data_IF_067861863600
#
_entry.id   IF_067861863600
#
_cell.length_a   1.000
_cell.length_b   1.000
_cell.length_c   1.000
_cell.angle_alpha   90.00
_cell.angle_beta   90.00
_cell.angle_gamma   90.00
#
_symmetry.space_group_name_H-M   'P 1'
#
loop_
_entity.id
_entity.type
_entity.pdbx_description
1 polymer ?
#
# COMPACT_ATOMS: atom_id res chain seq x y z
N UNK A 1 -9.58 -25.02 2.07
CA UNK A 1 -8.44 -24.61 3.41
C UNK A 1 -7.56 -23.53 2.74
N UNK A 2 -7.07 -23.48 1.32
CA UNK A 2 -6.41 -22.22 0.86
C UNK A 2 -7.39 -20.42 0.81
N UNK A 3 -8.33 -21.15 -0.10
CA UNK A 3 -9.44 -19.81 0.34
C UNK A 3 -9.00 -18.46 1.74
N UNK A 4 -9.52 -19.84 2.72
CA UNK A 4 -9.42 -18.91 3.92
C UNK A 4 -8.03 -18.51 4.45
N UNK A 5 -7.16 -19.18 4.06
CA UNK A 5 -5.93 -18.40 4.49
C UNK A 5 -5.68 -17.32 3.55
N UNK A 6 -6.29 -17.13 2.01
CA UNK A 6 -5.88 -15.72 1.58
C UNK A 6 -6.57 -15.03 1.73
N UNK A 7 -7.84 -14.71 2.04
CA UNK A 7 -9.56 -13.84 3.17
C UNK A 7 -8.36 -13.38 4.20
N UNK A 8 -8.20 -14.29 5.04
CA UNK A 8 -6.60 -13.96 6.53
C UNK A 8 -6.04 -13.02 6.08
N UNK A 9 -4.90 -12.89 5.20
CA UNK A 9 -3.96 -12.29 4.47
C UNK A 9 -4.57 -10.72 4.35
N UNK A 10 -5.55 -11.08 3.56
CA UNK A 10 -6.44 -10.27 2.86
C UNK A 10 -7.17 -9.03 3.92
N UNK A 11 -7.75 -9.52 5.27
CA UNK A 11 -7.76 -8.80 6.15
C UNK A 11 -6.52 -8.05 6.90
N UNK A 12 -5.45 -9.49 7.75
CA UNK A 12 -4.27 -8.46 7.77
C UNK A 12 -3.76 -7.36 6.60
N UNK A 13 -3.81 -7.26 5.39
CA UNK A 13 -2.81 -6.40 4.43
C UNK A 13 -3.81 -5.12 4.97
N UNK A 14 -5.95 -5.24 4.53
CA UNK A 14 -6.34 -3.99 5.39
C UNK A 14 -6.02 -3.57 6.60
N UNK A 15 -5.98 -4.40 7.37
CA UNK A 15 -5.40 -4.20 8.99
C UNK A 15 -3.98 -3.28 9.00
N UNK A 16 -2.92 -3.81 8.33
CA UNK A 16 -1.71 -2.82 8.60
C UNK A 16 -1.71 -1.66 7.65
N UNK A 17 -2.35 -1.41 6.22
CA UNK A 17 -3.21 -0.22 5.91
C UNK A 17 -3.47 0.38 6.69
N UNK A 18 -4.94 0.10 7.52
CA UNK A 18 -5.63 1.12 8.19
C UNK A 18 -5.18 1.64 8.84
N UNK A 19 -4.56 1.03 10.34
CA UNK A 19 -3.50 1.14 10.99
C UNK A 19 -2.67 2.33 10.82
N UNK A 20 -1.59 2.00 9.73
CA UNK A 20 -1.19 3.13 8.78
C UNK A 20 -1.31 4.49 8.75
N UNK A 21 -2.38 4.57 7.99
CA UNK A 21 -2.98 5.63 7.80
C UNK A 21 -4.15 6.34 9.38
N UNK A 22 -4.53 5.24 10.49
CA UNK A 22 -5.47 5.96 11.12
C UNK A 22 -4.24 6.24 12.85
N UNK A 23 -3.28 5.59 12.85
CA UNK A 23 -2.63 5.10 14.20
C UNK A 23 -1.36 6.01 13.65
N UNK A 24 -0.44 5.61 12.68
CA UNK A 24 0.74 5.73 12.58
C UNK A 24 1.27 7.22 11.94
N UNK A 25 0.53 7.53 11.12
CA UNK A 25 0.76 8.68 10.85
C UNK A 25 0.10 10.17 11.61
N UNK A 26 -1.34 10.00 11.83
CA UNK A 26 -1.51 11.05 12.80
C UNK A 26 -0.74 11.18 13.82
N UNK A 27 0.11 9.77 14.51
CA UNK A 27 0.94 10.21 15.62
C UNK A 27 2.54 10.78 15.12
N UNK A 28 2.60 10.36 14.33
CA UNK A 28 3.64 10.47 13.47
C UNK A 28 3.89 12.22 13.55
N UNK A 29 2.87 12.85 12.67
CA UNK A 29 2.43 14.46 12.79
C UNK A 29 2.21 15.17 13.99
N UNK A 30 1.97 14.25 15.28
CA UNK A 30 1.47 15.02 16.01
C UNK A 30 2.82 15.22 17.58
N UNK A 31 3.86 14.12 17.04
CA UNK A 31 4.14 14.07 18.33
C UNK A 31 5.94 14.01 18.01
N UNK A 32 6.48 14.20 16.80
CA UNK A 32 7.43 14.34 16.19
C UNK A 32 7.32 15.79 15.33
N UNK A 33 8.78 16.74 15.24
CA UNK A 33 8.85 17.83 14.56
C UNK A 33 8.89 17.75 13.15
N UNK A 34 8.86 18.65 12.29
CA UNK A 34 9.25 18.31 10.90
C UNK A 34 9.93 17.68 9.96
N UNK A 35 10.93 18.10 10.76
CA UNK A 35 12.70 17.45 10.06
C UNK A 35 12.63 15.59 10.42
N UNK A 36 11.92 15.00 11.90
CA UNK A 36 12.31 14.30 12.50
C UNK A 36 10.88 13.27 11.94
N UNK A 37 9.99 13.98 11.68
CA UNK A 37 8.67 13.39 10.77
C UNK A 37 8.98 13.19 9.65
N UNK A 38 9.63 13.86 8.67
CA UNK A 38 9.99 13.62 7.18
C UNK A 38 11.02 12.88 7.08
N UNK A 39 12.20 12.38 8.36
CA UNK A 39 13.02 11.76 7.66
C UNK A 39 12.10 9.96 8.17
N UNK A 40 11.52 10.10 9.40
CA UNK A 40 10.83 8.63 10.03
C UNK A 40 10.00 8.27 9.08
N UNK A 41 9.29 9.46 8.06
CA UNK A 41 8.58 8.60 7.05
C UNK A 41 9.66 8.57 6.03
N UNK A 42 10.38 8.96 5.59
CA UNK A 42 11.15 8.07 4.56
C UNK A 42 12.10 6.66 4.33
N UNK A 43 11.95 6.42 6.35
CA UNK A 43 12.64 5.33 6.37
C UNK A 43 11.14 4.22 6.68
N UNK A 44 10.14 4.38 7.09
CA UNK A 44 9.03 3.45 7.22
C UNK A 44 7.77 3.16 5.59
N UNK A 45 8.11 4.19 5.11
CA UNK A 45 7.54 3.82 3.32
C UNK A 45 7.89 2.96 2.69
N UNK A 46 9.17 2.86 2.56
CA UNK A 46 9.79 1.68 1.50
C UNK A 46 9.40 0.32 2.34
N UNK A 47 9.75 0.04 3.38
CA UNK A 47 9.10 -0.70 4.95
C UNK A 47 8.38 -1.69 4.65
N UNK A 48 7.19 -0.59 4.75
CA UNK A 48 5.53 -0.80 4.72
C UNK A 48 5.38 -1.31 3.83
N UNK A 49 5.86 -0.82 2.23
CA UNK A 49 5.30 -1.48 0.91
C UNK A 49 5.85 -2.16 0.60
N UNK A 50 7.44 -2.70 1.32
CA UNK A 50 8.03 -4.17 1.14
C UNK A 50 6.71 -4.72 1.68
N UNK A 51 6.09 -4.70 2.71
CA UNK A 51 5.83 -5.72 3.83
C UNK A 51 4.37 -5.89 3.04
N UNK A 52 3.72 -5.20 3.05
CA UNK A 52 2.61 -5.04 2.15
C UNK A 52 2.91 -5.78 1.22
N UNK A 53 3.30 -5.60 0.20
CA UNK A 53 3.98 -6.09 -1.09
C UNK A 53 3.88 -8.20 -0.89
N UNK A 54 5.06 -8.61 0.05
CA UNK A 54 4.90 -9.51 1.04
C UNK A 54 3.44 -10.54 0.95
N UNK A 55 2.59 -9.77 2.13
CA UNK A 55 1.68 -10.36 1.85
C UNK A 55 0.61 -10.09 0.92
N UNK A 56 0.53 -9.73 -0.19
CA UNK A 56 -0.30 -9.14 -1.05
C UNK A 56 0.20 -10.37 -2.30
N UNK A 57 0.97 -10.83 -2.05
CA UNK A 57 2.08 -11.96 -3.14
C UNK A 57 1.93 -13.06 -2.22
N UNK A 58 1.80 -13.46 -0.68
CA UNK A 58 1.30 -14.75 -0.81
C UNK A 58 0.00 -14.90 -0.40
N UNK A 59 -0.88 -14.02 -0.50
CA UNK A 59 -2.25 -13.61 -0.63
C UNK A 59 -2.54 -14.06 -2.19
N UNK A 60 -1.98 -13.76 -3.37
CA UNK A 60 -2.31 -14.43 -4.26
C UNK A 60 -1.80 -15.59 -4.38
N UNK A 61 -0.92 -16.18 -4.35
CA UNK A 61 -0.59 -17.75 -4.28
C UNK A 61 -1.84 -18.28 -3.34
N UNK A 62 -2.22 -18.00 -2.38
CA UNK A 62 -3.19 -18.59 -1.27
C UNK A 62 -4.47 -18.62 -2.61
N UNK A 63 -4.84 -17.38 -3.22
CA UNK A 63 -6.04 -17.65 -4.62
C UNK A 63 -5.51 -18.57 -5.37
N UNK A 64 -4.26 -18.46 -6.11
CA UNK A 64 -4.05 -18.92 -6.80
C UNK A 64 -4.61 -20.51 -6.76
N UNK A 65 -3.51 -21.28 -5.58
CA UNK A 65 -4.15 -22.84 -4.94
C UNK A 65 -5.52 -22.95 -4.84
N UNK A 66 -6.92 -21.48 -4.57
CA UNK A 66 -8.12 -22.29 -4.26
C UNK A 66 -8.70 -21.92 -5.48
N UNK A 67 -8.24 -21.56 -6.56
CA UNK A 67 -8.67 -21.23 -7.91
C UNK A 67 -9.67 -19.99 -8.20
N UNK A 68 -9.74 -19.57 -7.01
CA UNK A 68 -10.17 -18.28 -6.61
C UNK A 68 -9.79 -16.46 -7.86
N UNK A 69 -10.15 -17.33 -9.15
CA UNK A 69 -9.68 -16.21 -10.31
C UNK A 69 -9.86 -14.74 -10.18
N UNK A 70 -10.65 -14.22 -9.25
CA UNK A 70 -11.30 -12.54 -8.97
C UNK A 70 -9.89 -12.50 -7.82
N UNK A 71 -9.93 -12.92 -6.84
CA UNK A 71 -8.33 -12.60 -5.80
C UNK A 71 -7.28 -12.96 -6.35
N UNK A 72 -6.95 -13.84 -7.30
CA UNK A 72 -5.91 -13.67 -7.84
C UNK A 72 -5.58 -12.51 -8.82
N UNK A 73 -6.45 -12.19 -9.43
CA UNK A 73 -6.38 -10.81 -10.22
C UNK A 73 -5.87 -9.73 -9.54
N UNK A 74 -7.02 -9.24 -8.44
CA UNK A 74 -7.00 -8.44 -7.33
C UNK A 74 -5.61 -8.50 -6.91
N UNK A 75 -4.60 -9.53 -6.62
CA UNK A 75 -3.67 -10.03 -5.80
C UNK A 75 -2.88 -9.35 -6.02
N UNK A 76 -2.49 -9.69 -7.29
CA UNK A 76 -1.04 -9.63 -8.34
C UNK A 76 -1.51 -7.89 -8.71
N UNK A 77 -2.33 -7.37 -8.97
CA UNK A 77 -2.70 -5.86 -9.46
C UNK A 77 -2.06 -5.29 -8.09
N UNK A 78 -2.55 -5.88 -6.90
CA UNK A 78 -2.13 -4.86 -5.35
C UNK A 78 -0.44 -5.15 -5.23
N UNK A 79 -0.10 -6.17 -5.80
CA UNK A 79 1.03 -6.93 -5.34
C UNK A 79 2.09 -5.91 -6.57
N UNK A 80 1.93 -5.19 -7.72
CA UNK A 80 2.39 -4.65 -8.68
C UNK A 80 2.22 -3.53 -8.27
N UNK A 81 1.40 -3.05 -7.69
CA UNK A 81 0.88 -1.83 -6.75
C UNK A 81 1.71 -0.97 -6.10
N UNK A 82 2.45 -2.06 -5.03
CA UNK A 82 3.54 -1.71 -3.96
C UNK A 82 4.76 -1.99 -4.39
N UNK A 83 5.19 -2.90 -5.60
CA UNK A 83 6.00 -2.67 -6.01
C UNK A 83 6.92 -1.17 -6.86
N UNK A 84 5.57 -1.20 -7.63
CA UNK A 84 5.70 0.00 -8.08
C UNK A 84 5.65 1.32 -6.99
N UNK A 85 5.16 1.58 -5.91
CA UNK A 85 5.22 2.21 -4.38
C UNK A 85 6.79 2.19 -4.28
N UNK A 86 7.49 1.04 -3.72
CA UNK A 86 8.61 0.93 -3.29
C UNK A 86 9.82 1.32 -4.49
N UNK A 87 9.83 0.74 -5.20
CA UNK A 87 11.11 0.86 -6.23
C UNK A 87 10.97 1.98 -7.17
N UNK A 88 9.63 2.56 -7.65
CA UNK A 88 9.73 3.29 -8.51
C UNK A 88 9.06 5.18 -8.01
N UNK A 89 8.18 4.75 -7.13
CA UNK A 89 7.65 6.57 -6.27
C UNK A 89 8.28 6.36 -5.15
N UNK A 90 8.77 5.64 -4.42
CA UNK A 90 9.07 6.31 -3.16
C UNK A 90 10.74 7.00 -3.33
N UNK A 91 11.79 6.05 -4.26
CA UNK A 91 13.30 7.16 -4.51
C UNK A 91 12.40 8.03 -5.32
N UNK A 92 11.90 8.18 -5.81
CA UNK A 92 11.59 9.77 -6.91
C UNK A 92 11.03 10.62 -6.26
N UNK A 93 9.99 10.21 -5.21
CA UNK A 93 9.36 11.16 -3.85
C UNK A 93 10.75 11.91 -3.22
N UNK A 94 11.50 10.93 -2.39
CA UNK A 94 12.50 11.31 -2.03
C UNK A 94 13.48 11.96 -2.37
N UNK A 95 13.59 11.75 -3.94
CA UNK A 95 15.20 12.81 -4.44
C UNK A 95 14.16 13.97 -4.82
N UNK A 96 13.15 13.88 -5.15
CA UNK A 96 12.62 15.75 -5.42
C UNK A 96 12.49 16.44 -4.40
N UNK A 97 11.70 15.61 -3.01
CA UNK A 97 12.50 16.41 -1.82
C UNK A 97 13.75 16.79 -1.35
N UNK A 98 14.58 16.37 -1.38
CA UNK A 98 15.79 16.39 -1.40
C UNK A 98 16.31 17.86 -2.54
N UNK A 99 15.89 17.57 -3.51
CA UNK A 99 16.06 18.94 -4.01
C UNK A 99 14.94 20.44 -4.22
N UNK A 100 13.79 20.17 -2.79
CA UNK A 100 12.89 21.26 -2.86
C UNK A 100 14.06 21.27 -1.69
N UNK A 101 14.62 21.22 -0.63
CA UNK A 101 15.74 21.35 0.06
C UNK A 101 16.52 22.08 0.26
N UNK A 102 17.26 22.13 -1.62
CA UNK A 102 18.15 23.17 -2.19
C UNK A 102 17.44 24.22 -2.91
N UNK A 103 16.40 24.48 -2.80
CA UNK A 103 15.48 25.17 -3.56
C UNK A 103 15.03 25.30 -4.84
N UNK A 104 15.49 24.32 -5.54
CA UNK A 104 14.48 24.11 -6.49
C UNK A 104 12.94 24.23 -6.90
N UNK A 105 12.27 25.55 -7.22
CA UNK A 105 11.24 25.65 -7.59
C UNK A 105 10.29 24.60 -8.07
N UNK A 106 10.70 23.94 -9.24
CA UNK A 106 9.91 22.70 -10.23
C UNK A 106 10.25 21.38 -9.44
N UNK A 107 11.16 21.11 -8.53
CA UNK A 107 10.94 19.84 -7.84
C UNK A 107 9.42 19.65 -6.85
N UNK A 108 9.10 20.93 -6.41
CA UNK A 108 7.91 20.72 -5.54
C UNK A 108 6.75 20.68 -6.45
N UNK A 109 6.54 20.90 -7.47
CA UNK A 109 5.34 20.68 -8.44
C UNK A 109 5.71 19.04 -8.47
N UNK A 110 6.79 18.51 -9.00
CA UNK A 110 7.23 17.20 -9.34
C UNK A 110 7.07 16.09 -8.14
N UNK A 111 6.93 16.53 -6.86
CA UNK A 111 7.27 16.00 -5.74
C UNK A 111 5.46 15.55 -5.47
N UNK A 112 4.74 16.92 -5.43
CA UNK A 112 3.09 16.28 -5.17
C UNK A 112 2.94 15.64 -6.24
N UNK A 113 2.82 15.92 -7.36
CA UNK A 113 2.44 14.97 -8.46
C UNK A 113 2.98 13.53 -8.21
N UNK A 114 4.52 12.92 -7.66
CA UNK A 114 4.36 11.37 -7.15
C UNK A 114 3.58 11.64 -6.05
N UNK A 115 3.80 11.88 -5.15
CA UNK A 115 3.22 11.58 -4.00
C UNK A 115 2.02 11.58 -4.00
N UNK A 116 1.28 12.47 -4.62
CA UNK A 116 -0.55 12.13 -4.67
C UNK A 116 -0.61 10.51 -5.71
N UNK A 117 0.34 10.66 -6.71
CA UNK A 117 0.26 9.34 -7.68
C UNK A 117 0.38 8.00 -6.41
N UNK A 118 1.88 8.00 -5.55
CA UNK A 118 1.50 6.87 -4.40
C UNK A 118 0.26 6.59 -3.89
N UNK A 119 0.06 7.84 -2.90
CA UNK A 119 -1.41 7.87 -2.22
C UNK A 119 -2.32 7.36 -3.07
N UNK A 120 -2.50 7.43 -4.35
CA UNK A 120 -3.44 7.33 -4.87
C UNK A 120 -3.60 5.73 -5.53
N UNK A 121 -2.33 4.71 -5.44
CA UNK A 121 -1.76 3.91 -5.58
C UNK A 121 -2.56 3.25 -4.50
N UNK A 122 -1.87 3.34 -3.41
CA UNK A 122 -2.55 2.86 -1.84
C UNK A 122 -3.93 2.82 -1.60
N UNK A 123 -4.52 4.15 -1.43
CA UNK A 123 -6.10 4.07 -1.15
C UNK A 123 -6.93 2.95 -2.73
N UNK A 124 -6.14 3.37 -4.01
CA UNK A 124 -7.13 2.16 -5.07
C UNK A 124 -6.56 0.43 -4.33
N UNK A 125 -5.82 0.11 -3.73
CA UNK A 125 -5.20 -0.77 -3.16
C UNK A 125 -6.34 -1.63 -2.06
N UNK A 126 -6.74 -0.46 -1.17
CA UNK A 126 -7.27 -0.21 -0.14
C UNK A 126 -9.56 -0.59 -0.36
N UNK A 127 -9.41 -0.24 -1.48
CA UNK A 127 -10.49 -0.43 -2.31
C UNK A 127 -10.61 -1.97 -3.22
N UNK A 128 -9.48 -2.29 -3.70
CA UNK A 128 -9.75 -3.86 -4.23
C UNK A 128 -9.21 -4.76 -3.06
N UNK A 129 -8.87 -4.56 -1.83
CA UNK A 129 -8.36 -5.43 -0.80
C UNK A 129 -10.37 -5.53 -0.37
N UNK A 130 -11.04 -4.29 -0.37
CA UNK A 130 -12.19 -4.52 0.42
C UNK A 130 -13.24 -4.94 -0.78
N UNK A 131 -13.17 -5.38 -2.14
CA UNK A 131 -13.74 -5.47 -3.29
C UNK A 131 -13.46 -7.42 -2.99
N UNK A 132 -12.47 -7.78 -2.89
CA UNK A 132 -12.05 -9.45 -2.84
C UNK A 132 -13.41 -9.90 -1.78
N UNK A 133 -13.30 -9.54 -0.39
CA UNK A 133 -14.31 -9.37 0.58
C UNK A 133 -16.00 -9.46 0.07
N UNK A 134 -16.43 -8.34 -0.58
CA UNK A 134 -17.39 -8.29 -1.22
C UNK A 134 -17.90 -9.75 -2.00
N UNK A 135 -16.84 -9.86 -3.33
CA UNK A 135 -17.25 -10.92 -4.17
C UNK A 135 -17.03 -12.35 -3.27
N UNK A 136 -15.71 -12.67 -2.33
CA UNK A 136 -15.99 -13.74 -1.73
C UNK A 136 -17.32 -14.23 -1.07
N UNK A 137 -17.86 -13.46 -0.22
CA UNK A 137 -19.41 -13.17 1.10
C UNK A 137 -20.21 -13.26 0.10
N UNK A 138 -19.96 -12.36 -0.91
CA UNK A 138 -21.22 -12.74 -1.82
C UNK A 138 -21.51 -14.31 -2.85
N UNK A 139 -20.07 -15.06 -3.02
CA UNK A 139 -20.33 -16.18 -3.35
C UNK A 139 -20.85 -17.55 -2.48
N UNK A 140 -20.86 -17.14 -0.77
CA UNK A 140 -20.81 -17.78 -0.14
C UNK A 140 -22.55 -17.94 0.18
N UNK A 141 -23.20 -16.51 0.16
CA UNK A 141 -24.54 -16.59 0.54
C UNK A 141 -25.26 -16.54 -0.84
N UNK A 142 -24.75 -17.33 -1.89
CA UNK A 142 -25.61 -17.20 -3.21
C UNK A 142 -25.95 -18.72 -3.61
N UNK A 143 -25.22 -19.77 -2.84
CA UNK A 143 -25.69 -21.24 -2.49
C UNK A 143 -26.41 -20.88 -1.55
#
# INVERSE_FOLDING_TARGET
MFIGSGILLNALLLGVMTSFIVVTSPTVFKTLDEEHSKNFLRFIFPRLFNFCFLISTLMFLFFALAEFSFGMVVGIAISISFLINTYFLTPRINKMRDLMLTGHVESEKQFKKLHFASVLLYLLSMVFIVSIFIVYYSRLFSL
#
